data_IF_270801765018
#
_entry.id   IF_270801765018
#
_cell.length_a   1.000
_cell.length_b   1.000
_cell.length_c   1.000
_cell.angle_alpha   90.00
_cell.angle_beta   90.00
_cell.angle_gamma   90.00
#
_symmetry.space_group_name_H-M   'P 1'
#
loop_
_entity.id
_entity.type
_entity.pdbx_description
1 polymer ?
#
# COMPACT_ATOMS: atom_id res chain seq x y z
N UNK A 1 8.52 -9.87 -3.64
CA UNK A 1 7.37 -9.27 -2.67
C UNK A 1 8.10 -8.64 -1.49
N UNK A 2 9.25 -8.92 -0.87
CA UNK A 2 9.54 -8.63 0.72
C UNK A 2 10.31 -7.32 0.30
N UNK A 3 10.78 -6.82 -1.04
CA UNK A 3 11.64 -5.32 -0.95
C UNK A 3 10.04 -4.18 -1.19
N UNK A 4 8.68 -4.97 -1.83
CA UNK A 4 7.50 -3.89 -1.55
C UNK A 4 7.16 -3.47 -0.80
N UNK A 5 7.11 -4.47 0.13
CA UNK A 5 6.60 -4.71 1.73
C UNK A 5 7.45 -3.60 2.44
N UNK A 6 8.87 -3.66 2.62
CA UNK A 6 9.68 -2.82 3.36
C UNK A 6 9.70 -1.35 2.87
N UNK A 7 8.98 -1.43 1.39
CA UNK A 7 9.00 0.14 0.93
C UNK A 7 8.09 0.66 1.52
N UNK A 8 6.45 -0.44 1.56
CA UNK A 8 5.59 0.12 1.76
C UNK A 8 5.58 0.64 3.11
N UNK A 9 6.62 0.03 3.88
CA UNK A 9 6.65 -0.06 5.56
C UNK A 9 7.26 1.31 5.88
N UNK A 10 8.22 1.51 4.69
CA UNK A 10 8.98 2.74 4.97
C UNK A 10 7.82 4.16 4.25
N UNK A 11 7.16 4.20 4.15
CA UNK A 11 5.99 5.02 3.70
C UNK A 11 6.00 5.95 5.10
N UNK A 12 6.66 7.28 4.99
CA UNK A 12 6.12 7.81 6.22
C UNK A 12 4.56 9.14 6.35
N UNK A 13 3.83 8.36 4.77
CA UNK A 13 2.51 9.08 4.38
C UNK A 13 1.66 8.33 5.09
N UNK A 14 1.86 6.78 6.41
CA UNK A 14 1.00 6.71 6.97
C UNK A 14 1.06 5.64 7.89
N UNK A 15 0.05 5.35 9.12
CA UNK A 15 0.76 4.32 9.64
C UNK A 15 0.19 2.84 9.33
N UNK A 16 1.61 2.23 9.06
CA UNK A 16 1.85 0.72 8.29
C UNK A 16 1.22 -0.25 9.41
N UNK A 17 -0.32 -0.49 9.04
CA UNK A 17 -1.49 -1.12 10.02
C UNK A 17 -0.77 -2.91 9.96
N UNK A 18 -0.89 -3.36 8.51
CA UNK A 18 -1.01 -4.99 8.36
C UNK A 18 -0.46 -4.69 7.06
N UNK A 19 -0.48 -5.84 6.45
CA UNK A 19 0.30 -6.53 5.26
C UNK A 19 0.36 -8.17 4.92
N UNK A 20 -0.91 -8.45 4.17
CA UNK A 20 -0.84 -9.70 3.81
C UNK A 20 -0.40 -10.39 2.19
N UNK A 21 -0.08 -10.96 2.30
CA UNK A 21 -0.11 -11.48 0.59
C UNK A 21 -0.84 -12.83 0.20
N UNK A 22 -1.39 -12.43 -0.26
CA UNK A 22 -2.29 -13.23 -1.25
C UNK A 22 -1.97 -13.73 -2.76
N UNK A 23 -2.37 -14.82 -2.73
CA UNK A 23 -2.10 -15.76 -3.85
C UNK A 23 -3.39 -15.20 -4.60
N UNK A 24 -2.62 -15.13 -6.19
CA UNK A 24 -3.98 -14.64 -7.55
C UNK A 24 -3.69 -15.88 -8.13
N UNK A 25 -4.72 -15.93 -8.82
CA UNK A 25 -4.86 -17.05 -10.12
C UNK A 25 -3.20 -17.15 -10.69
N UNK A 26 -2.89 -18.25 -11.06
CA UNK A 26 -2.08 -18.16 -12.31
C UNK A 26 -0.26 -17.72 -11.99
N UNK A 27 -0.01 -18.05 -10.64
CA UNK A 27 0.87 -17.88 -9.37
C UNK A 27 1.39 -16.69 -9.87
N UNK A 28 0.69 -15.55 -9.65
CA UNK A 28 0.61 -14.25 -9.21
C UNK A 28 0.13 -14.13 -7.93
N UNK A 29 0.78 -13.04 -7.28
CA UNK A 29 1.37 -12.89 -5.99
C UNK A 29 0.44 -11.49 -5.55
N UNK A 30 -0.56 -10.75 -4.84
CA UNK A 30 -0.78 -9.52 -4.81
C UNK A 30 -0.07 -9.26 -3.17
N UNK A 31 -0.18 -8.61 -2.88
CA UNK A 31 0.18 -7.73 -1.21
C UNK A 31 -0.92 -6.78 -1.01
N UNK A 32 -1.85 -7.05 -0.19
CA UNK A 32 -2.51 -6.31 0.62
C UNK A 32 -2.14 -6.06 1.40
N UNK A 33 -1.67 -4.04 1.81
CA UNK A 33 -1.18 -3.72 2.83
C UNK A 33 -2.66 -2.34 3.27
N UNK A 34 -2.39 -2.59 4.46
CA UNK A 34 -3.34 -1.37 5.28
C UNK A 34 -2.49 -0.48 5.94
N UNK A 35 -3.04 0.84 5.83
CA UNK A 35 -2.32 1.89 6.18
C UNK A 35 -3.21 2.98 7.19
N UNK A 36 -3.10 3.21 7.79
CA UNK A 36 -3.83 4.37 8.96
C UNK A 36 -3.25 5.76 8.73
N UNK A 37 -4.33 6.78 7.72
CA UNK A 37 -3.79 8.07 7.40
C UNK A 37 -4.69 8.79 8.94
N UNK A 38 -4.12 10.23 8.56
CA UNK A 38 -3.96 11.40 10.09
C UNK A 38 -4.98 12.06 8.80
N UNK A 39 -6.14 11.71 9.30
CA UNK A 39 -7.53 13.50 9.33
C UNK A 39 -6.98 14.44 8.70
N UNK A 40 -6.41 14.45 9.91
CA UNK A 40 -5.61 15.74 9.70
C UNK A 40 -4.63 16.45 8.51
N UNK A 41 -4.34 15.41 7.51
CA UNK A 41 -3.28 15.63 6.68
C UNK A 41 -3.80 15.48 5.15
N UNK A 42 -4.37 16.31 4.50
CA UNK A 42 -5.04 16.58 3.37
C UNK A 42 -3.87 16.03 2.17
N UNK A 43 -4.47 15.22 1.10
CA UNK A 43 -3.67 14.78 0.05
C UNK A 43 -2.41 13.56 0.77
N UNK A 44 -2.68 13.00 1.65
CA UNK A 44 -2.10 11.61 2.79
C UNK A 44 -2.67 10.96 1.48
N UNK A 45 -3.67 10.05 1.28
CA UNK A 45 -4.16 8.87 0.39
C UNK A 45 -2.89 9.20 -0.64
N UNK A 46 -3.44 10.53 -1.73
CA UNK A 46 -2.98 10.40 -3.16
C UNK A 46 -1.56 10.54 -3.23
N UNK A 47 -0.33 11.29 -2.05
CA UNK A 47 1.15 11.30 -1.79
C UNK A 47 1.36 9.04 -2.18
N UNK A 48 0.59 8.54 -0.73
CA UNK A 48 0.56 7.27 -0.42
C UNK A 48 0.23 6.19 -1.56
N UNK A 49 -0.30 6.59 -2.84
CA UNK A 49 -0.85 6.10 -4.27
C UNK A 49 0.29 6.15 -5.06
N UNK A 50 0.69 7.49 -5.13
CA UNK A 50 2.10 8.34 -5.97
C UNK A 50 3.33 7.52 -5.86
N UNK A 51 3.55 7.22 -3.94
CA UNK A 51 4.58 6.49 -4.08
C UNK A 51 4.74 4.52 -4.11
N UNK A 52 3.24 4.19 -3.86
CA UNK A 52 3.07 3.04 -4.35
C UNK A 52 3.25 2.57 -5.62
N UNK A 53 2.92 3.64 -6.58
CA UNK A 53 2.89 3.35 -7.89
C UNK A 53 4.81 3.33 -8.32
N UNK A 54 4.94 4.13 -7.62
CA UNK A 54 6.73 4.67 -7.65
C UNK A 54 7.57 3.11 -7.37
N UNK A 55 7.13 2.69 -6.75
CA UNK A 55 8.19 1.48 -6.32
C UNK A 55 8.42 0.85 -7.55
N UNK A 56 9.67 0.40 -7.77
CA UNK A 56 10.08 -0.58 -9.05
C UNK A 56 9.60 -2.11 -8.36
N UNK A 57 9.12 -2.80 -9.71
CA UNK A 57 8.10 -4.21 -9.20
C UNK A 57 7.04 -4.21 -8.57
N UNK A 58 5.97 -2.90 -8.67
CA UNK A 58 4.82 -2.89 -8.57
C UNK A 58 4.18 -3.00 -10.32
N UNK A 59 3.21 -3.57 -9.94
CA UNK A 59 2.70 -3.82 -11.68
C UNK A 59 1.65 -3.53 -11.79
N UNK A 60 0.63 -3.11 -10.69
CA UNK A 60 -0.52 -2.30 -10.63
C UNK A 60 -0.59 -2.18 -9.17
N UNK A 61 -1.07 -1.23 -8.85
CA UNK A 61 -1.53 -0.80 -7.10
C UNK A 61 -3.53 -0.29 -7.40
N UNK A 62 -3.91 -1.40 -6.83
CA UNK A 62 -5.26 -0.85 -6.63
C UNK A 62 -5.87 -0.32 -5.18
N UNK A 63 -6.44 0.58 -5.08
CA UNK A 63 -7.45 0.67 -3.55
C UNK A 63 -8.11 -0.52 -3.63
N UNK A 64 -7.77 -1.28 -2.27
CA UNK A 64 -9.12 -2.55 -2.02
C UNK A 64 -10.41 -2.29 -1.25
N UNK A 65 -9.93 -0.90 -0.74
CA UNK A 65 -11.41 -0.46 0.21
C UNK A 65 -10.41 0.84 1.15
N UNK A 66 -11.36 1.91 1.35
CA UNK A 66 -11.10 3.07 2.32
C UNK A 66 -12.26 3.15 3.35
N UNK A 67 -11.93 2.51 4.61
CA UNK A 67 -12.90 2.95 6.03
C UNK A 67 -12.00 4.16 6.79
N UNK A 68 -13.35 4.97 6.87
CA UNK A 68 -13.10 6.14 7.90
C UNK A 68 -12.99 5.82 9.38
N UNK A 69 -12.20 5.65 10.25
CA UNK A 69 -12.12 5.21 11.65
C UNK A 69 -12.49 6.01 12.32
#
# INVERSE_FOLDING_TARGET
LEGILEKAKALKSGEFKDGKREPIAFGLECLKVGFVLPDKIEGVLEKLEADLKAIPNVTEAEQAGMTLL
#
